data_IF_286313728215
#
_entry.id   IF_286313728215
#
_cell.length_a   1.000
_cell.length_b   1.000
_cell.length_c   1.000
_cell.angle_alpha   90.00
_cell.angle_beta   90.00
_cell.angle_gamma   90.00
#
_symmetry.space_group_name_H-M   'P 1'
#
loop_
_entity.id
_entity.type
_entity.pdbx_description
1 polymer ?
#
# COMPACT_ATOMS: atom_id res chain seq x y z
N UNK A 1 9.78 -28.14 9.38
CA UNK A 1 10.85 -27.85 8.67
C UNK A 1 10.97 -26.30 8.75
N UNK A 2 11.44 -25.15 9.67
CA UNK A 2 11.66 -24.06 9.10
C UNK A 2 12.32 -23.60 7.96
N UNK A 3 12.36 -22.99 7.21
CA UNK A 3 12.96 -22.81 6.01
C UNK A 3 13.71 -21.58 6.82
N UNK A 4 14.66 -21.14 6.80
CA UNK A 4 15.72 -20.70 7.28
C UNK A 4 16.18 -19.25 6.87
N UNK A 5 15.67 -19.22 5.24
CA UNK A 5 15.63 -18.51 4.34
C UNK A 5 14.38 -17.09 4.24
N UNK A 6 14.99 -16.33 4.32
CA UNK A 6 14.60 -14.82 4.24
C UNK A 6 13.75 -14.77 3.16
N UNK A 7 12.19 -14.04 3.19
CA UNK A 7 11.16 -14.34 2.04
C UNK A 7 10.24 -12.98 2.45
N UNK A 8 10.26 -12.67 1.35
CA UNK A 8 8.84 -11.40 1.38
C UNK A 8 7.36 -11.70 1.56
N UNK A 9 6.86 -11.68 2.92
CA UNK A 9 5.84 -11.87 3.38
C UNK A 9 4.71 -11.39 2.12
N UNK A 10 3.14 -12.35 2.44
CA UNK A 10 2.32 -11.86 1.28
C UNK A 10 1.52 -10.46 2.85
N UNK A 11 0.94 -9.99 1.88
CA UNK A 11 -0.12 -8.73 3.10
C UNK A 11 -0.79 -9.34 3.85
N UNK A 12 -1.37 -10.05 3.64
CA UNK A 12 -2.61 -11.21 4.65
C UNK A 12 -1.73 -12.45 5.61
N UNK A 13 -0.21 -11.97 5.80
CA UNK A 13 0.06 -12.36 6.91
C UNK A 13 0.02 -11.74 8.01
N UNK A 14 0.35 -12.38 9.38
CA UNK A 14 0.07 -11.84 10.61
C UNK A 14 1.01 -10.85 10.82
N UNK A 15 0.32 -10.00 11.52
CA UNK A 15 1.01 -8.39 11.36
C UNK A 15 1.26 -7.92 13.14
N UNK A 16 1.98 -7.70 13.16
CA UNK A 16 2.29 -6.66 14.45
C UNK A 16 1.59 -5.55 14.67
N UNK A 17 1.34 -4.65 13.37
CA UNK A 17 0.85 -3.57 13.42
C UNK A 17 0.98 -2.55 12.04
N UNK A 18 0.06 -1.40 12.17
CA UNK A 18 0.32 -0.49 10.80
C UNK A 18 0.86 0.54 11.30
N UNK A 19 1.69 1.13 10.48
CA UNK A 19 2.77 1.95 10.48
C UNK A 19 0.99 3.17 9.15
N UNK A 20 0.92 4.19 9.70
CA UNK A 20 0.42 6.09 9.55
C UNK A 20 1.33 6.84 9.56
N UNK A 21 1.68 7.93 8.54
CA UNK A 21 2.55 9.01 8.25
C UNK A 21 1.40 10.11 8.74
N UNK A 22 1.44 10.65 9.59
CA UNK A 22 0.03 12.04 10.09
C UNK A 22 0.26 12.94 9.20
N UNK A 23 -1.16 13.15 8.37
CA UNK A 23 -1.37 15.11 7.99
C UNK A 23 -1.00 15.86 8.80
N UNK A 24 -0.27 17.01 8.28
CA UNK A 24 -0.77 17.96 9.09
C UNK A 24 -0.24 19.69 8.28
N UNK A 25 -0.49 20.75 8.78
CA UNK A 25 -0.24 21.91 8.07
C UNK A 25 0.98 21.97 7.05
N UNK A 26 1.51 21.55 7.17
CA UNK A 26 3.12 21.39 6.18
C UNK A 26 2.72 20.82 5.27
N UNK A 27 2.12 20.13 5.36
CA UNK A 27 1.57 18.93 3.80
C UNK A 27 0.70 19.57 2.95
N UNK A 28 0.45 18.67 1.88
CA UNK A 28 -0.58 19.08 0.75
C UNK A 28 -1.55 19.09 0.73
N UNK A 29 -1.93 18.35 2.48
CA UNK A 29 -3.45 18.40 2.99
C UNK A 29 -3.37 19.64 3.82
N UNK A 30 -3.31 20.36 4.11
CA UNK A 30 -3.27 21.88 4.48
C UNK A 30 -4.34 22.46 4.20
N UNK A 31 -5.03 23.03 2.67
CA UNK A 31 -6.27 23.10 2.47
C UNK A 31 -7.69 22.41 2.53
N UNK A 32 -7.29 21.11 2.96
CA UNK A 32 -8.51 20.35 3.82
C UNK A 32 -8.22 19.56 4.90
N UNK A 33 -6.94 19.94 5.88
CA UNK A 33 -6.67 19.74 7.25
C UNK A 33 -7.42 18.81 7.64
N UNK A 34 -8.67 19.46 8.28
CA UNK A 34 -9.63 18.85 8.82
C UNK A 34 -10.44 17.83 8.67
N UNK A 35 -10.89 17.61 6.87
CA UNK A 35 -11.16 16.15 6.16
C UNK A 35 -10.49 15.28 6.34
N UNK A 36 -8.90 15.24 5.70
CA UNK A 36 -8.28 14.30 6.17
C UNK A 36 -8.21 13.57 7.85
N UNK A 37 -7.98 14.75 8.27
CA UNK A 37 -7.99 14.16 10.09
C UNK A 37 -8.85 13.18 10.09
N UNK A 38 -10.28 14.16 10.17
CA UNK A 38 -11.09 12.52 10.34
C UNK A 38 -11.18 11.54 9.66
N UNK A 39 -10.57 11.29 8.59
CA UNK A 39 -10.66 10.16 7.72
C UNK A 39 -9.35 9.36 8.68
N UNK A 40 -8.32 9.66 8.89
CA UNK A 40 -7.22 9.27 9.58
C UNK A 40 -7.36 8.73 10.96
N UNK A 41 -8.29 9.84 11.86
CA UNK A 41 -9.15 9.24 13.26
C UNK A 41 -10.37 7.93 12.49
N UNK A 42 -10.91 7.27 11.54
CA UNK A 42 -11.27 6.11 11.52
C UNK A 42 -10.53 5.47 10.96
N UNK A 43 -9.45 5.16 10.15
CA UNK A 43 -8.46 4.83 9.66
C UNK A 43 -8.06 4.30 10.95
N UNK A 44 -7.44 5.02 12.33
CA UNK A 44 -6.93 4.39 13.24
C UNK A 44 -7.84 3.69 14.49
N UNK A 45 -8.77 4.27 14.31
CA UNK A 45 -9.95 3.37 15.07
C UNK A 45 -10.39 1.97 14.42
N UNK A 46 -10.38 1.93 13.05
CA UNK A 46 -10.87 0.52 12.16
C UNK A 46 -9.37 -0.35 12.98
N UNK A 47 -8.07 0.27 12.12
CA UNK A 47 -6.78 -0.67 12.70
C UNK A 47 -6.59 -1.08 14.26
N UNK A 48 -6.54 0.13 15.07
CA UNK A 48 -6.61 -0.82 16.41
C UNK A 48 -7.65 -1.06 17.31
N UNK A 49 -8.74 -1.57 15.99
CA UNK A 49 -9.31 -2.96 16.87
C UNK A 49 -8.90 -4.24 16.52
N UNK A 50 -8.22 -4.35 15.40
CA UNK A 50 -7.37 -5.61 15.16
C UNK A 50 -6.17 -5.73 15.82
N UNK A 51 -5.30 -4.74 15.28
CA UNK A 51 -3.73 -4.38 15.73
C UNK A 51 -3.24 -3.49 16.15
N UNK A 52 -1.93 -3.10 16.30
CA UNK A 52 -1.16 -2.20 17.05
C UNK A 52 -1.08 -0.98 15.79
N UNK A 53 -1.14 -0.02 16.10
CA UNK A 53 -1.16 1.42 15.35
C UNK A 53 0.41 2.29 15.41
N UNK A 54 1.72 2.41 14.52
CA UNK A 54 2.26 3.06 14.66
C UNK A 54 2.11 4.67 13.83
N UNK A 55 1.96 5.51 14.67
CA UNK A 55 1.65 6.76 14.12
C UNK A 55 2.97 8.08 14.07
N UNK A 56 3.29 8.21 12.58
CA UNK A 56 4.33 9.23 13.03
C UNK A 56 3.94 10.52 12.50
N UNK A 57 4.85 11.54 13.37
CA UNK A 57 4.01 12.81 13.10
C UNK A 57 5.27 13.58 13.77
N UNK A 58 5.52 15.19 13.00
CA UNK A 58 6.12 16.12 13.83
C UNK A 58 5.80 16.25 15.17
N UNK A 59 4.19 16.41 14.88
CA UNK A 59 3.39 17.11 16.38
C UNK A 59 2.62 15.90 16.93
N UNK A 60 3.56 15.00 17.91
CA UNK A 60 3.13 13.91 18.21
C UNK A 60 2.15 14.30 19.25
N UNK A 61 2.18 15.17 20.32
CA UNK A 61 1.32 15.65 21.19
C UNK A 61 0.26 16.10 21.10
N UNK A 62 -0.15 16.79 19.75
CA UNK A 62 -1.39 16.99 18.95
C UNK A 62 -2.30 15.58 18.58
N UNK A 63 -1.64 14.52 17.90
CA UNK A 63 -2.33 13.50 17.45
C UNK A 63 -2.67 12.84 18.55
N UNK A 64 -1.48 12.56 19.67
CA UNK A 64 -2.20 11.77 20.80
C UNK A 64 -3.54 12.56 21.49
N UNK A 65 -3.71 13.93 21.80
CA UNK A 65 -4.77 14.21 21.64
C UNK A 65 -6.19 13.80 21.14
N UNK A 66 -5.79 14.09 19.73
CA UNK A 66 -7.40 13.75 18.89
C UNK A 66 -7.40 11.99 18.98
N UNK A 67 -6.10 11.43 18.97
CA UNK A 67 -6.53 9.84 19.37
C UNK A 67 -7.26 9.53 20.49
N UNK A 68 -6.68 10.32 21.72
CA UNK A 68 -7.48 9.96 22.58
C UNK A 68 -8.60 10.23 23.17
N UNK A 69 -9.30 11.56 22.06
CA UNK A 69 -11.07 11.64 22.14
C UNK A 69 -11.38 11.19 21.19
N UNK A 70 -11.07 10.14 20.32
CA UNK A 70 -11.18 9.03 19.49
C UNK A 70 -11.86 8.01 19.90
N UNK A 71 -10.47 7.34 20.50
CA UNK A 71 -10.30 5.66 20.57
C UNK A 71 -10.59 5.34 21.91
N UNK A 72 -10.58 5.85 23.24
CA UNK A 72 -10.42 5.96 24.27
C UNK A 72 -9.00 4.69 24.91
N UNK A 73 -9.34 4.75 26.33
CA UNK A 73 -8.01 4.10 27.12
C UNK A 73 -7.49 2.63 26.32
N UNK A 74 -8.65 2.07 26.40
CA UNK A 74 -7.50 0.93 25.77
C UNK A 74 -7.98 -0.09 24.53
N UNK A 75 -7.76 1.06 23.68
CA UNK A 75 -7.13 1.18 22.14
C UNK A 75 -6.23 1.99 21.96
N UNK A 76 -6.17 2.91 22.89
CA UNK A 76 -4.46 3.78 22.96
C UNK A 76 -3.75 3.31 23.65
N UNK A 77 -3.74 2.35 23.99
CA UNK A 77 -2.73 1.12 24.63
C UNK A 77 -1.96 0.25 23.84
N UNK A 78 -2.83 0.32 21.83
CA UNK A 78 -2.39 -0.48 21.06
C UNK A 78 -1.77 0.68 20.07
N UNK A 79 -1.47 2.22 20.51
CA UNK A 79 -1.01 2.91 20.02
C UNK A 79 0.61 3.29 20.03
N UNK A 80 1.23 3.47 19.32
CA UNK A 80 2.55 4.07 19.52
C UNK A 80 2.83 5.06 18.20
N UNK A 81 3.52 5.49 18.79
CA UNK A 81 4.13 7.05 18.25
C UNK A 81 5.52 7.25 18.15
N UNK A 82 5.76 8.35 17.11
CA UNK A 82 6.96 8.36 16.71
C UNK A 82 7.21 9.59 16.06
N UNK A 83 7.98 10.53 16.81
CA UNK A 83 8.59 12.03 16.48
C UNK A 83 9.65 12.01 15.09
N UNK A 84 9.03 12.58 14.16
CA UNK A 84 9.89 12.67 12.86
C UNK A 84 9.32 13.82 12.25
N UNK A 85 10.22 14.44 11.46
CA UNK A 85 9.93 15.24 10.87
C UNK A 85 9.00 14.68 9.13
N UNK A 86 8.20 15.07 8.67
CA UNK A 86 7.70 14.37 7.40
C UNK A 86 7.70 15.52 6.46
N UNK A 87 7.40 15.31 5.33
CA UNK A 87 7.16 16.34 4.10
C UNK A 87 5.84 15.35 3.54
N UNK A 88 5.13 14.23 3.66
CA UNK A 88 4.03 13.75 3.12
C UNK A 88 3.32 12.77 4.08
N UNK A 89 2.27 11.69 3.79
CA UNK A 89 1.78 10.80 4.52
C UNK A 89 1.96 9.50 3.64
N UNK A 90 2.29 9.48 2.78
CA UNK A 90 2.46 8.21 1.80
C UNK A 90 3.61 6.92 2.77
N UNK A 91 2.66 6.44 4.12
CA UNK A 91 3.74 5.53 4.25
C UNK A 91 3.83 4.17 3.87
N UNK A 92 3.09 3.43 2.58
CA UNK A 92 2.96 3.03 2.06
C UNK A 92 4.41 2.77 0.98
N UNK A 93 4.85 4.11 0.47
CA UNK A 93 5.91 4.39 -0.32
C UNK A 93 7.15 4.41 0.15
N UNK A 94 7.34 5.81 1.26
CA UNK A 94 8.40 5.43 2.19
C UNK A 94 8.86 4.26 3.46
N UNK A 95 7.83 3.76 3.68
CA UNK A 95 7.77 2.70 5.07
C UNK A 95 9.08 1.42 4.17
N UNK A 96 9.17 0.72 5.40
CA UNK A 96 10.48 -0.40 5.41
C UNK A 96 9.50 -1.21 4.62
N UNK A 97 10.20 -2.10 3.44
CA UNK A 97 9.29 -3.66 2.95
C UNK A 97 10.46 -4.43 3.86
N UNK A 98 9.52 -5.23 4.37
CA UNK A 98 10.16 -6.14 5.65
C UNK A 98 10.49 -8.13 4.96
N UNK A 99 11.77 -8.10 4.76
CA UNK A 99 11.77 -9.54 4.88
C UNK A 99 11.68 -10.54 6.37
N UNK A 100 10.92 -11.58 6.26
CA UNK A 100 10.55 -12.84 7.06
C UNK A 100 11.67 -13.72 7.21
N UNK A 101 11.46 -14.48 8.17
CA UNK A 101 12.30 -15.58 7.94
C UNK A 101 13.81 -15.65 8.25
N UNK A 102 14.49 -16.69 8.85
CA UNK A 102 15.88 -16.52 9.20
C UNK A 102 15.98 -16.03 10.67
N UNK A 103 16.81 -15.71 11.55
CA UNK A 103 16.95 -15.48 13.14
C UNK A 103 16.14 -14.08 13.36
N UNK A 104 16.11 -13.17 12.56
CA UNK A 104 15.42 -11.86 12.88
C UNK A 104 14.69 -11.55 11.77
N UNK A 105 13.90 -10.26 11.88
CA UNK A 105 13.21 -10.15 10.56
C UNK A 105 14.49 -8.69 9.52
N UNK A 106 14.18 -8.48 8.40
CA UNK A 106 15.43 -7.85 7.83
C UNK A 106 14.35 -6.71 7.01
N UNK A 107 14.48 -5.25 7.76
CA UNK A 107 14.31 -4.14 6.88
C UNK A 107 15.00 -3.89 5.84
N UNK A 108 14.03 -3.82 5.09
CA UNK A 108 14.64 -3.55 3.68
C UNK A 108 14.44 -1.66 3.28
N UNK A 109 15.30 -0.79 3.78
CA UNK A 109 15.02 0.51 3.44
C UNK A 109 15.49 1.27 2.31
N UNK A 110 14.80 1.19 1.24
CA UNK A 110 14.87 1.25 0.06
C UNK A 110 14.60 2.95 -0.12
N UNK A 111 15.05 3.58 -1.23
CA UNK A 111 15.10 4.88 -1.87
C UNK A 111 14.30 5.32 -1.78
N UNK A 112 12.90 6.12 -1.09
CA UNK A 112 11.94 6.55 -1.74
C UNK A 112 12.27 8.28 -2.41
N UNK A 113 11.83 8.62 -3.29
CA UNK A 113 12.55 9.76 -3.97
C UNK A 113 11.09 10.46 -4.42
N UNK A 114 10.15 10.38 -3.94
CA UNK A 114 8.44 11.38 -4.19
C UNK A 114 7.95 11.16 -5.82
N UNK A 115 8.12 9.91 -6.04
CA UNK A 115 7.61 9.13 -7.33
C UNK A 115 8.20 9.77 -8.52
N UNK A 116 9.79 9.56 -8.05
CA UNK A 116 10.61 10.02 -9.61
C UNK A 116 10.96 11.74 -9.56
N UNK A 117 11.23 12.17 -8.28
CA UNK A 117 11.19 13.75 -7.96
C UNK A 117 9.79 14.40 -7.99
N UNK A 118 9.03 13.83 -8.25
CA UNK A 118 7.96 14.94 -8.50
C UNK A 118 7.40 15.80 -7.11
N UNK A 119 7.48 15.21 -6.02
CA UNK A 119 7.54 15.98 -4.96
C UNK A 119 8.97 15.97 -3.80
N UNK A 120 8.68 17.26 -2.37
CA UNK A 120 9.15 16.62 -1.80
C UNK A 120 9.30 15.28 -0.98
N UNK A 121 10.25 14.86 -0.64
CA UNK A 121 10.67 13.42 -0.13
C UNK A 121 11.46 13.29 0.68
N UNK A 122 13.11 14.09 1.30
CA UNK A 122 13.75 14.19 2.09
C UNK A 122 13.30 13.52 3.61
N UNK A 123 12.59 14.49 4.37
CA UNK A 123 12.17 13.47 5.41
C UNK A 123 11.49 12.06 5.47
N UNK A 124 10.52 12.08 4.52
CA UNK A 124 9.97 11.08 4.49
C UNK A 124 10.89 9.67 4.19
N UNK A 125 12.12 9.63 3.41
CA UNK A 125 12.56 8.81 3.17
C UNK A 125 14.04 8.37 4.40
N UNK A 126 13.79 9.11 5.19
CA UNK A 126 14.44 9.02 6.35
C UNK A 126 13.36 8.55 7.55
N UNK A 127 12.20 8.08 7.80
CA UNK A 127 11.57 7.30 8.61
C UNK A 127 12.27 6.62 8.98
N UNK A 128 11.65 5.47 8.07
CA UNK A 128 12.25 4.14 8.43
C UNK A 128 13.62 4.47 9.34
N UNK A 129 14.64 4.77 9.03
CA UNK A 129 16.01 5.38 9.63
C UNK A 129 15.72 5.25 11.61
N UNK A 130 15.00 6.15 11.07
CA UNK A 130 14.66 7.29 12.63
C UNK A 130 13.94 6.25 13.42
N UNK A 131 12.95 5.33 13.01
CA UNK A 131 11.91 4.49 13.27
C UNK A 131 13.11 3.26 14.46
N UNK A 132 14.18 2.86 13.44
CA UNK A 132 15.20 1.88 13.76
C UNK A 132 16.16 2.49 14.97
N UNK A 133 16.26 4.01 14.73
CA UNK A 133 17.26 4.51 15.94
C UNK A 133 16.30 5.01 17.19
N UNK A 134 15.46 5.35 17.13
CA UNK A 134 14.11 4.87 18.11
C UNK A 134 14.16 3.68 18.76
N UNK A 135 14.70 2.82 18.57
CA UNK A 135 13.85 1.09 18.43
C UNK A 135 12.65 0.88 18.94
N UNK A 136 12.12 1.48 17.96
CA UNK A 136 10.26 1.11 17.76
C UNK A 136 10.18 0.14 16.35
N UNK A 137 11.47 -0.14 15.91
CA UNK A 137 11.26 -1.36 14.87
C UNK A 137 12.27 -2.42 15.45
N UNK A 138 11.79 -3.86 15.25
CA UNK A 138 12.63 -4.36 15.26
C UNK A 138 13.52 -5.28 14.31
N UNK A 139 14.34 -5.99 14.17
CA UNK A 139 15.27 -6.70 13.14
C UNK A 139 16.22 -5.42 12.63
N UNK A 140 17.18 -5.95 11.54
CA UNK A 140 18.40 -5.58 10.93
C UNK A 140 17.73 -5.06 9.75
N UNK A 141 18.11 -3.57 9.50
CA UNK A 141 17.77 -2.49 8.86
C UNK A 141 19.18 -2.78 8.01
N UNK A 142 18.58 -2.91 6.57
CA UNK A 142 19.49 -2.98 5.35
C UNK A 142 19.33 -1.53 4.55
N UNK A 143 19.94 -0.72 4.31
CA UNK A 143 20.46 0.28 3.47
C UNK A 143 20.59 -0.03 2.14
N UNK A 144 19.30 0.34 1.19
CA UNK A 144 18.85 -0.16 -0.27
C UNK A 144 19.16 1.81 -0.76
N UNK A 145 19.58 2.93 -0.41
CA UNK A 145 19.49 3.79 -1.05
C UNK A 145 20.37 3.91 -2.24
N UNK A 146 20.58 2.68 -2.83
CA UNK A 146 21.26 2.97 -4.44
C UNK A 146 19.76 2.66 -5.55
N UNK A 147 18.61 2.24 -4.49
CA UNK A 147 17.49 1.67 -5.59
C UNK A 147 16.20 2.33 -5.07
N UNK A 148 15.80 2.99 -6.49
CA UNK A 148 14.18 3.54 -5.40
C UNK A 148 13.11 2.28 -5.45
N UNK A 149 12.33 1.97 -4.90
CA UNK A 149 11.22 1.39 -4.93
C UNK A 149 10.57 1.76 -3.89
N UNK A 150 8.92 1.56 -4.04
CA UNK A 150 8.15 2.14 -3.23
C UNK A 150 7.50 0.99 -2.78
N UNK A 151 6.73 0.95 -1.62
CA UNK A 151 5.67 -0.32 -1.57
C UNK A 151 4.84 -0.50 -2.24
N UNK A 152 3.77 0.47 -2.63
CA UNK A 152 2.79 0.44 -3.41
C UNK A 152 3.58 -0.14 -5.12
N UNK A 153 4.28 -0.04 -5.60
CA UNK A 153 4.67 -0.23 -7.06
C UNK A 153 4.60 -2.49 -7.14
N UNK A 154 4.51 -2.85 -5.68
CA UNK A 154 4.86 -3.97 -5.86
C UNK A 154 3.60 -4.69 -5.18
N UNK A 155 3.41 -6.22 -5.20
CA UNK A 155 2.30 -7.01 -4.61
C UNK A 155 3.60 -8.45 -4.13
N UNK A 156 3.10 -8.89 -3.29
CA UNK A 156 4.15 -10.55 -3.26
C UNK A 156 2.78 -11.66 -2.43
N UNK A 157 2.98 -12.74 -3.00
CA UNK A 157 2.36 -13.99 -2.77
C UNK A 157 2.93 -14.89 -1.67
N UNK A 158 3.54 -14.23 -0.60
CA UNK A 158 4.30 -14.95 0.31
C UNK A 158 5.07 -15.87 -0.20
N UNK A 159 5.34 -16.70 -1.35
CA UNK A 159 5.93 -17.61 -1.76
C UNK A 159 6.83 -17.52 -2.62
N UNK A 160 7.64 -16.35 -3.06
CA UNK A 160 8.33 -15.69 -4.06
C UNK A 160 7.72 -15.35 -5.18
N UNK A 161 6.89 -14.72 -5.27
CA UNK A 161 6.60 -14.31 -6.55
C UNK A 161 6.15 -13.10 -6.14
N UNK A 162 6.92 -11.93 -6.85
CA UNK A 162 6.47 -10.67 -6.43
C UNK A 162 6.02 -9.76 -8.04
N UNK A 163 5.07 -9.28 -7.86
CA UNK A 163 3.82 -8.82 -9.06
C UNK A 163 4.50 -7.22 -8.75
N UNK A 164 4.97 -6.64 -10.35
CA UNK A 164 5.05 -5.33 -10.13
C UNK A 164 4.46 -4.52 -12.12
N UNK A 165 4.44 -3.46 -12.12
CA UNK A 165 4.42 -3.18 -13.57
C UNK A 165 5.21 -2.33 -14.40
N UNK A 166 5.22 -2.36 -15.26
CA UNK A 166 6.28 -1.66 -16.04
C UNK A 166 6.15 -0.33 -16.58
N UNK A 167 4.99 0.10 -15.94
CA UNK A 167 5.12 1.18 -16.20
C UNK A 167 5.56 2.21 -15.17
N UNK A 168 5.52 1.75 -13.53
CA UNK A 168 6.18 2.37 -12.57
C UNK A 168 7.82 2.02 -13.02
N UNK A 169 7.84 0.65 -12.54
CA UNK A 169 9.90 0.90 -12.38
C UNK A 169 10.32 1.02 -13.56
N UNK A 170 9.79 1.50 -14.60
CA UNK A 170 10.56 2.12 -15.88
C UNK A 170 10.08 3.39 -16.52
N UNK A 171 9.60 3.96 -15.65
CA UNK A 171 9.61 5.29 -14.83
C UNK A 171 10.81 6.38 -15.33
N UNK A 172 10.56 7.35 -15.82
CA UNK A 172 11.79 8.14 -15.58
C UNK A 172 11.97 8.91 -14.45
N UNK A 173 13.28 8.68 -14.12
CA UNK A 173 13.45 9.14 -12.35
C UNK A 173 13.93 8.50 -11.31
N UNK A 174 13.58 7.46 -11.85
CA UNK A 174 13.31 5.62 -10.77
C UNK A 174 14.63 4.91 -10.71
N UNK A 175 14.93 4.01 -11.56
CA UNK A 175 16.46 3.26 -11.73
C UNK A 175 17.10 3.10 -12.92
N UNK A 176 16.97 4.23 -13.69
CA UNK A 176 17.88 4.23 -15.07
C UNK A 176 19.12 4.81 -14.70
N UNK A 177 20.42 4.27 -15.42
CA UNK A 177 19.89 4.05 -16.71
C UNK A 177 19.71 2.04 -16.69
N UNK A 178 18.77 1.34 -15.81
CA UNK A 178 18.63 -0.09 -15.63
C UNK A 178 17.59 -0.40 -16.58
N UNK A 179 17.93 -1.69 -17.15
CA UNK A 179 16.93 -2.19 -18.28
C UNK A 179 15.92 -3.16 -17.42
N UNK A 180 14.57 -3.28 -17.99
CA UNK A 180 13.88 -4.12 -17.57
C UNK A 180 14.41 -5.80 -16.75
N UNK A 181 15.49 -6.11 -17.62
CA UNK A 181 15.84 -7.27 -17.20
C UNK A 181 16.83 -6.94 -16.12
N UNK A 182 17.85 -6.15 -15.67
CA UNK A 182 18.39 -6.01 -14.35
C UNK A 182 17.56 -5.37 -13.27
N UNK A 183 16.91 -4.92 -13.47
CA UNK A 183 15.86 -4.32 -12.49
C UNK A 183 14.85 -5.77 -11.61
N UNK A 184 14.45 -6.48 -12.79
CA UNK A 184 14.27 -7.81 -12.59
C UNK A 184 14.96 -8.81 -11.32
N UNK A 185 16.29 -8.63 -11.91
CA UNK A 185 17.59 -9.06 -11.17
C UNK A 185 17.70 -9.09 -9.50
N UNK A 186 17.53 -7.40 -9.51
CA UNK A 186 17.65 -6.17 -8.64
C UNK A 186 16.37 -7.21 -7.79
N UNK A 187 15.53 -7.01 -8.16
CA UNK A 187 13.92 -7.46 -7.32
C UNK A 187 14.10 -8.38 -6.78
N UNK A 188 14.73 -9.75 -7.85
CA UNK A 188 14.63 -10.96 -6.95
C UNK A 188 16.22 -11.25 -6.24
N UNK A 189 16.96 -10.78 -6.29
CA UNK A 189 17.94 -10.65 -5.35
C UNK A 189 17.72 -9.70 -3.71
N UNK A 190 17.65 -8.81 -3.91
CA UNK A 190 16.59 -7.88 -3.01
C UNK A 190 15.63 -8.01 -1.85
N UNK A 191 14.53 -8.97 -2.77
CA UNK A 191 13.35 -9.15 -2.13
C UNK A 191 13.31 -10.79 -2.01
N UNK A 192 14.70 -11.18 -2.33
CA UNK A 192 14.52 -12.77 -2.37
C UNK A 192 13.26 -13.74 -3.44
N UNK A 193 13.15 -12.59 -4.12
CA UNK A 193 11.60 -13.84 -4.65
C UNK A 193 12.45 -14.43 -6.09
N UNK A 194 11.67 -15.16 -6.38
CA UNK A 194 12.33 -16.59 -7.25
C UNK A 194 11.68 -16.10 -8.84
N UNK A 195 10.69 -15.03 -8.88
CA UNK A 195 10.13 -14.56 -10.05
C UNK A 195 9.54 -13.22 -10.05
N UNK A 196 9.83 -12.78 -10.38
CA UNK A 196 8.98 -11.10 -10.96
C UNK A 196 7.48 -11.39 -12.09
N UNK A 197 6.20 -11.09 -12.41
CA UNK A 197 5.66 -10.72 -13.12
C UNK A 197 5.53 -9.66 -13.24
N UNK A 198 5.36 -9.06 -14.19
CA UNK A 198 4.84 -8.14 -14.49
C UNK A 198 4.10 -7.52 -15.78
N UNK A 199 3.43 -6.73 -15.10
CA UNK A 199 1.97 -6.00 -15.61
C UNK A 199 2.24 -4.87 -16.69
N UNK A 200 1.68 -4.91 -17.85
CA UNK A 200 1.69 -3.87 -18.70
C UNK A 200 1.21 -2.82 -19.19
N UNK A 201 -0.09 -3.17 -18.97
CA UNK A 201 -1.89 -2.21 -18.81
C UNK A 201 -2.19 -2.29 -17.73
N UNK A 202 -3.36 -1.27 -17.52
CA UNK A 202 -4.29 -0.72 -16.59
C UNK A 202 -3.45 0.35 -15.98
N UNK A 203 -3.41 1.19 -16.78
CA UNK A 203 -3.01 2.90 -16.41
C UNK A 203 -4.39 3.77 -15.78
N UNK A 204 -4.81 4.09 -14.66
CA UNK A 204 -5.75 4.66 -13.74
C UNK A 204 -5.01 5.86 -14.41
N UNK A 205 -6.22 6.79 -14.41
CA UNK A 205 -6.08 8.27 -15.09
C UNK A 205 -6.13 8.84 -13.84
N UNK A 206 -5.22 9.95 -13.56
CA UNK A 206 -4.87 10.80 -12.04
C UNK A 206 -3.99 10.29 -11.34
N UNK A 207 -3.93 8.76 -11.78
CA UNK A 207 -2.28 8.36 -10.76
C UNK A 207 -1.01 9.23 -11.50
N UNK A 208 -0.83 9.60 -10.17
CA UNK A 208 0.80 10.05 -10.07
C UNK A 208 1.90 9.54 -9.52
N UNK A 209 1.38 8.17 -9.71
CA UNK A 209 3.20 7.19 -8.85
C UNK A 209 2.89 6.29 -10.15
N UNK A 210 2.80 6.89 -11.47
CA UNK A 210 3.27 6.25 -12.44
C UNK A 210 2.78 4.92 -12.47
N UNK A 211 1.51 4.51 -12.35
CA UNK A 211 1.28 3.04 -12.05
C UNK A 211 1.55 2.09 -11.74
N UNK A 212 1.50 2.83 -9.75
CA UNK A 212 1.67 1.53 -8.84
C UNK A 212 0.67 0.19 -9.15
N UNK A 213 1.15 -0.82 -9.05
CA UNK A 213 0.19 -2.03 -9.02
C UNK A 213 -1.08 -2.08 -8.15
N UNK A 214 -0.71 -1.60 -7.27
CA UNK A 214 -1.56 -1.42 -6.06
C UNK A 214 -3.22 -0.58 -6.25
N UNK A 215 -3.02 0.17 -7.05
CA UNK A 215 -4.52 0.83 -7.99
C UNK A 215 -5.09 -0.22 -8.35
N UNK A 216 -4.61 -0.95 -9.07
CA UNK A 216 -5.57 -1.50 -10.31
C UNK A 216 -5.25 -2.95 -10.24
N UNK A 217 -4.33 -4.05 -9.36
CA UNK A 217 -4.19 -5.54 -8.99
C UNK A 217 -3.79 -5.89 -7.63
N UNK A 218 -4.57 -6.28 -7.02
CA UNK A 218 -3.95 -6.91 -5.50
C UNK A 218 -3.78 -8.66 -5.65
N UNK A 219 -2.81 -9.00 -4.49
CA UNK A 219 -2.78 -10.10 -4.78
C UNK A 219 -3.32 -10.77 -3.31
N UNK A 220 -4.17 -11.81 -2.99
CA UNK A 220 -4.98 -12.53 -2.17
C UNK A 220 -4.20 -14.04 -1.82
N UNK A 221 -4.78 -14.57 -0.64
CA UNK A 221 -4.71 -16.02 -0.86
C UNK A 221 -5.47 -17.00 -1.88
N UNK A 222 -4.71 -17.94 -1.42
CA UNK A 222 -5.63 -19.27 -2.16
C UNK A 222 -5.06 -18.48 -3.98
N UNK A 223 -4.22 -18.44 -4.81
CA UNK A 223 -3.73 -17.88 -5.65
C UNK A 223 -4.61 -16.85 -6.58
N UNK A 224 -5.16 -15.83 -5.97
CA UNK A 224 -6.11 -15.28 -6.05
C UNK A 224 -5.54 -13.78 -6.82
N UNK A 225 -6.00 -13.29 -7.97
CA UNK A 225 -5.90 -11.65 -8.42
C UNK A 225 -7.15 -10.95 -8.13
N UNK A 226 -7.40 -10.19 -7.44
CA UNK A 226 -8.28 -8.95 -7.45
C UNK A 226 -7.44 -7.57 -8.78
N UNK A 227 -8.49 -7.55 -9.36
CA UNK A 227 -8.31 -6.56 -10.37
C UNK A 227 -9.73 -5.27 -10.73
N UNK A 228 -9.37 -4.17 -11.34
CA UNK A 228 -10.27 -3.36 -11.23
C UNK A 228 -10.60 -3.75 -12.60
N UNK A 229 -12.36 -3.69 -12.82
CA UNK A 229 -12.84 -4.28 -14.29
C UNK A 229 -13.76 -2.65 -14.93
N UNK A 230 -12.70 -2.16 -16.12
CA UNK A 230 -13.32 -1.24 -16.92
C UNK A 230 -14.85 -2.03 -17.54
N UNK A 231 -16.20 -1.71 -17.09
CA UNK A 231 -17.33 -2.41 -18.19
C UNK A 231 -17.97 -1.34 -18.77
N UNK A 232 -17.65 0.06 -19.18
CA UNK A 232 -18.33 1.06 -19.91
C UNK A 232 -17.21 1.28 -20.84
N UNK A 233 -18.00 0.72 -22.49
CA UNK A 233 -16.96 0.66 -23.39
C UNK A 233 -16.29 2.20 -24.04
N UNK A 234 -17.33 3.11 -23.68
CA UNK A 234 -16.97 4.66 -23.51
C UNK A 234 -15.85 5.64 -22.51
N UNK A 235 -15.72 4.61 -21.35
CA UNK A 235 -14.78 5.09 -20.39
C UNK A 235 -13.21 4.84 -21.21
N UNK A 236 -12.38 5.98 -20.92
CA UNK A 236 -11.07 5.97 -21.57
C UNK A 236 -10.10 4.75 -20.92
N UNK A 237 -10.34 3.89 -20.30
CA UNK A 237 -9.49 3.73 -19.60
C UNK A 237 -10.14 2.03 -19.88
N UNK A 238 -11.26 2.12 -20.86
CA UNK A 238 -11.64 0.12 -21.22
C UNK A 238 -10.72 -0.47 -21.68
N UNK A 239 -10.05 0.37 -22.62
CA UNK A 239 -8.80 -0.72 -24.02
C UNK A 239 -7.98 -1.16 -23.17
N UNK A 240 -7.42 -0.30 -22.30
CA UNK A 240 -5.73 -0.62 -21.32
C UNK A 240 -6.43 -1.70 -20.25
N UNK A 241 -7.49 -1.13 -19.77
CA UNK A 241 -7.92 -2.29 -18.71
C UNK A 241 -8.62 -4.02 -19.41
N UNK A 242 -8.99 -3.85 -20.40
CA UNK A 242 -9.29 -4.69 -21.05
C UNK A 242 -8.07 -5.63 -21.28
N UNK A 243 -7.39 -4.86 -21.76
CA UNK A 243 -5.62 -5.66 -21.98
C UNK A 243 -4.82 -6.00 -20.96
N UNK A 244 -5.07 -5.51 -19.58
CA UNK A 244 -4.46 -6.09 -18.40
C UNK A 244 -5.43 -7.18 -17.77
N UNK A 245 -6.70 -7.09 -18.01
CA UNK A 245 -7.54 -8.60 -17.82
C UNK A 245 -7.29 -9.80 -18.66
N UNK A 246 -7.02 -9.52 -20.15
CA UNK A 246 -6.30 -10.85 -20.53
C UNK A 246 -4.69 -11.17 -20.56
N UNK A 247 -3.76 -10.06 -20.42
CA UNK A 247 -2.80 -10.36 -19.40
C UNK A 247 -2.90 -11.21 -18.41
N UNK A 248 -3.76 -10.86 -17.32
CA UNK A 248 -3.90 -11.41 -15.92
C UNK A 248 -4.97 -13.06 -16.16
N UNK A 249 -5.19 -13.27 -17.24
CA UNK A 249 -5.92 -14.60 -17.53
C UNK A 249 -5.16 -15.15 -18.09
N UNK A 250 -3.86 -14.85 -19.12
CA UNK A 250 -2.79 -15.51 -19.63
C UNK A 250 -1.81 -15.99 -18.38
N UNK A 251 -1.45 -15.25 -16.92
CA UNK A 251 -1.06 -15.63 -16.21
C UNK A 251 -0.67 -17.26 -15.27
N UNK A 252 0.25 -17.75 -15.08
CA UNK A 252 0.04 -19.00 -14.08
C UNK A 252 0.88 -19.26 -12.81
N UNK A 253 0.51 -19.62 -12.09
CA UNK A 253 1.09 -20.25 -11.00
C UNK A 253 2.39 -20.73 -11.17
N UNK A 254 3.54 -20.78 -10.16
CA UNK A 254 4.67 -21.37 -9.89
C UNK A 254 4.31 -23.30 -10.87
N UNK A 255 2.96 -23.59 -10.14
CA UNK A 255 2.89 -25.25 -10.69
C UNK A 255 1.43 -25.58 -11.75
N UNK A 256 1.71 -24.04 -12.69
CA UNK A 256 1.35 -24.04 -14.03
C UNK A 256 -0.59 -24.02 -14.37
N UNK A 257 -0.90 -23.75 -12.96
CA UNK A 257 -2.34 -23.28 -12.92
C UNK A 257 -2.59 -21.85 -13.40
N UNK A 258 -3.91 -21.34 -14.13
CA UNK A 258 -4.31 -20.09 -13.89
C UNK A 258 -4.68 -19.51 -12.53
N UNK A 259 -4.11 -18.27 -12.46
CA UNK A 259 -4.99 -17.22 -11.39
C UNK A 259 -6.37 -17.32 -11.29
N UNK A 260 -6.84 -17.75 -10.05
CA UNK A 260 -8.12 -17.35 -9.45
C UNK A 260 -8.22 -16.01 -9.72
N UNK A 261 -9.44 -15.08 -10.30
CA UNK A 261 -9.34 -13.34 -10.75
C UNK A 261 -11.02 -13.51 -10.35
N UNK A 262 -11.08 -12.07 -9.48
CA UNK A 262 -12.10 -11.38 -8.88
C UNK A 262 -12.08 -10.16 -9.34
N UNK A 263 -13.57 -9.81 -10.38
CA UNK A 263 -12.91 -8.27 -10.55
C UNK A 263 -13.51 -7.44 -9.41
N UNK A 264 -12.94 -6.15 -9.35
CA UNK A 264 -13.51 -5.15 -8.34
C UNK A 264 -14.00 -4.29 -9.90
N UNK A 265 -15.44 -3.86 -8.94
CA UNK A 265 -15.61 -2.88 -10.06
C UNK A 265 -15.12 -1.46 -10.23
N UNK A 266 -15.48 -0.63 -11.65
CA UNK A 266 -14.69 0.48 -11.60
C UNK A 266 -15.37 1.40 -10.68
N UNK A 267 -14.84 2.51 -10.25
CA UNK A 267 -15.39 3.72 -9.74
C UNK A 267 -16.28 4.63 -10.79
N UNK A 268 -17.45 5.19 -10.89
CA UNK A 268 -17.76 6.38 -11.15
C UNK A 268 -17.34 7.31 -11.54
N UNK A 269 -16.98 8.09 -12.57
CA UNK A 269 -15.81 8.97 -12.73
C UNK A 269 -16.36 10.65 -11.30
N UNK A 270 -15.03 10.35 -10.77
CA UNK A 270 -14.80 11.65 -9.80
C UNK A 270 -13.98 12.44 -10.51
N UNK A 271 -14.83 13.99 -10.43
CA UNK A 271 -13.78 14.81 -10.60
C UNK A 271 -13.74 16.03 -9.38
N UNK A 272 -12.03 16.79 -9.23
CA UNK A 272 -12.33 17.46 -8.78
C UNK A 272 -11.48 18.87 -9.19
N UNK A 273 -11.56 19.85 -9.08
CA UNK A 273 -10.77 21.36 -10.00
C UNK A 273 -10.84 20.82 -12.07
N UNK A 274 -12.40 20.28 -12.27
CA UNK A 274 -12.06 19.85 -13.59
C UNK A 274 -10.84 18.48 -13.97
N UNK A 275 -10.47 18.45 -12.60
CA UNK A 275 -9.45 16.75 -13.20
C UNK A 275 -10.08 15.15 -12.64
N UNK A 276 -9.99 14.23 -13.42
CA UNK A 276 -10.47 13.07 -12.88
C UNK A 276 -9.82 12.32 -12.06
N UNK A 277 -10.42 11.91 -11.14
CA UNK A 277 -9.67 11.62 -9.90
C UNK A 277 -9.34 10.01 -9.77
N UNK A 278 -8.13 9.50 -9.25
CA UNK A 278 -7.51 7.82 -9.71
C UNK A 278 -8.37 6.93 -8.31
N UNK A 279 -9.28 7.07 -8.26
CA UNK A 279 -10.36 6.34 -7.72
C UNK A 279 -10.72 4.84 -7.72
N UNK A 280 -10.41 3.82 -6.81
CA UNK A 280 -10.26 2.51 -6.92
C UNK A 280 -10.38 1.69 -6.25
N UNK A 281 -11.39 1.07 -6.10
CA UNK A 281 -11.29 -0.03 -4.85
C UNK A 281 -10.23 -1.12 -4.52
N UNK A 282 -9.04 -1.16 -5.18
CA UNK A 282 -8.36 -1.88 -5.47
C UNK A 282 -6.78 -1.49 -4.17
N UNK A 283 -7.00 -0.23 -3.84
CA UNK A 283 -6.44 0.60 -3.16
C UNK A 283 -6.64 0.06 -1.54
N UNK A 284 -7.29 -0.89 -1.19
CA UNK A 284 -7.58 -1.50 0.34
C UNK A 284 -6.64 -2.02 1.04
N UNK A 285 -6.62 -2.25 2.66
CA UNK A 285 -5.32 -2.46 3.37
C UNK A 285 -5.91 -3.77 3.77
N UNK A 286 -5.43 -4.79 4.39
CA UNK A 286 -5.41 -5.80 4.90
C UNK A 286 -4.97 -5.85 6.44
N UNK A 287 -5.36 -6.03 7.44
CA UNK A 287 -4.93 -5.88 8.88
C UNK A 287 -5.80 -7.66 8.94
N UNK A 288 -4.87 -8.16 10.36
CA UNK A 288 -5.25 -9.09 10.64
C UNK A 288 -7.10 -9.40 11.34
N UNK A 289 -7.53 -10.23 10.73
CA UNK A 289 -9.03 -10.47 10.55
C UNK A 289 -9.76 -9.31 10.30
N UNK A 290 -9.59 -8.53 9.47
CA UNK A 290 -10.37 -7.35 8.56
C UNK A 290 -9.18 -6.76 7.23
N UNK A 291 -10.37 -6.66 6.34
CA UNK A 291 -9.91 -5.49 4.94
C UNK A 291 -10.86 -4.34 5.29
N UNK A 292 -9.88 -3.10 5.29
CA UNK A 292 -9.86 -1.70 5.23
C UNK A 292 -10.18 -1.05 3.38
N UNK A 293 -11.08 -0.90 3.21
CA UNK A 293 -11.32 -0.53 2.05
C UNK A 293 -12.23 0.75 1.62
N UNK A 294 -11.66 1.40 0.58
CA UNK A 294 -12.09 2.47 -0.16
C UNK A 294 -13.78 2.90 -0.58
N UNK A 295 -14.60 3.98 0.36
CA UNK A 295 -15.74 3.86 -0.43
C UNK A 295 -15.98 5.25 -0.89
N UNK A 296 -16.54 5.69 -2.22
CA UNK A 296 -17.19 6.91 -2.41
C UNK A 296 -18.07 7.23 -2.85
N UNK A 297 -19.17 7.03 -1.79
CA UNK A 297 -20.34 7.01 -1.81
C UNK A 297 -21.32 7.02 -2.93
N UNK A 298 -20.68 5.89 -3.80
CA UNK A 298 -21.60 5.21 -4.63
C UNK A 298 -22.28 4.17 -4.43
N UNK A 299 -23.72 3.96 -3.54
CA UNK A 299 -23.73 2.69 -3.02
C UNK A 299 -24.03 1.33 -4.06
N UNK A 300 -23.96 1.08 -5.39
CA UNK A 300 -23.87 0.21 -6.11
C UNK A 300 -22.61 -0.39 -6.17
N UNK A 301 -21.70 0.36 -6.47
CA UNK A 301 -20.18 0.30 -6.72
C UNK A 301 -19.46 -0.61 -5.63
N UNK A 302 -19.87 0.45 -4.38
CA UNK A 302 -19.26 0.36 -2.57
C UNK A 302 -20.13 -1.07 -2.66
N UNK A 303 -21.24 -1.26 -2.56
CA UNK A 303 -21.54 -2.55 -2.56
C UNK A 303 -20.86 -3.58 -3.41
N UNK A 304 -20.99 -4.18 -4.52
CA UNK A 304 -20.31 -4.80 -5.31
C UNK A 304 -18.69 -4.94 -5.34
N UNK A 305 -18.19 -4.28 -4.70
CA UNK A 305 -16.73 -4.08 -4.26
C UNK A 305 -16.39 -5.08 -2.62
N UNK A 306 -17.07 -4.62 -2.08
CA UNK A 306 -17.12 -5.09 -0.54
C UNK A 306 -17.52 -7.00 -1.12
N UNK A 307 -18.63 -7.00 -2.01
CA UNK A 307 -18.75 -8.51 -2.48
C UNK A 307 -18.01 -9.25 -2.56
N UNK A 308 -17.44 -8.63 -3.74
CA UNK A 308 -16.16 -8.68 -4.33
C UNK A 308 -14.60 -9.24 -3.56
N UNK A 309 -14.70 -8.19 -2.92
CA UNK A 309 -13.22 -8.39 -0.97
C UNK A 309 -13.84 -9.75 -0.39
N UNK A 310 -15.11 -9.55 -0.11
CA UNK A 310 -15.95 -10.92 0.81
C UNK A 310 -15.33 -12.42 0.49
N UNK A 311 -15.77 -12.54 -1.47
CA UNK A 311 -15.08 -13.89 -1.90
C UNK A 311 -13.73 -13.99 -1.74
N UNK A 312 -12.90 -12.78 -1.64
CA UNK A 312 -11.36 -13.33 -1.42
C UNK A 312 -11.09 -13.36 0.02
N UNK A 313 -11.53 -12.87 0.86
CA UNK A 313 -11.45 -12.73 2.00
C UNK A 313 -12.43 -13.10 2.96
N UNK A 314 -13.01 -14.52 2.89
CA UNK A 314 -15.02 -14.53 3.73
C UNK A 314 -14.85 -14.83 5.06
N UNK A 315 -13.46 -14.60 6.02
CA UNK A 315 -13.25 -14.74 7.24
C UNK A 315 -12.82 -13.67 7.57
N UNK A 316 -12.61 -12.48 7.02
CA UNK A 316 -12.80 -11.02 7.06
C UNK A 316 -13.66 -9.97 7.68
N UNK A 317 -13.42 -9.15 8.76
CA UNK A 317 -14.70 -8.03 8.31
C UNK A 317 -14.26 -7.23 7.22
N UNK A 318 -14.95 -6.43 6.84
CA UNK A 318 -15.16 -5.50 5.75
C UNK A 318 -15.65 -4.17 6.42
N UNK A 319 -14.41 -2.87 6.29
CA UNK A 319 -14.96 -2.16 7.00
C UNK A 319 -14.27 -0.86 5.82
N UNK A 320 -15.67 -0.02 5.41
CA UNK A 320 -15.71 0.99 4.11
C UNK A 320 -15.34 1.90 4.70
N UNK A 321 -14.52 2.78 4.11
CA UNK A 321 -13.97 4.26 4.78
C UNK A 321 -14.45 5.23 3.44
N UNK A 322 -15.23 6.41 3.82
CA UNK A 322 -14.75 7.11 2.73
C UNK A 322 -13.65 7.89 2.40
N UNK A 323 -13.37 7.57 1.28
CA UNK A 323 -11.76 7.72 0.64
C UNK A 323 -11.81 9.06 -0.61
N UNK A 324 -13.11 9.75 -0.57
CA UNK A 324 -13.52 10.81 -1.37
C UNK A 324 -12.65 12.18 -0.93
N UNK A 325 -11.96 12.06 0.16
CA UNK A 325 -11.10 12.97 0.87
C UNK A 325 -9.18 12.81 0.23
N UNK A 326 -9.24 11.58 0.15
CA UNK A 326 -7.74 10.90 0.08
C UNK A 326 -7.35 11.10 -1.47
N UNK A 327 -8.13 10.90 -2.33
CA UNK A 327 -7.89 10.98 -3.79
C UNK A 327 -7.66 11.87 -4.35
N UNK A 328 -8.21 13.42 -3.55
CA UNK A 328 -7.97 14.67 -3.68
C UNK A 328 -6.04 15.03 -3.94
N UNK A 329 -5.68 14.22 -3.31
CA UNK A 329 -4.00 13.97 -3.15
C UNK A 329 -3.35 12.61 -4.08
N UNK A 330 -4.56 12.26 -5.34
CA UNK A 330 -3.97 10.68 -6.15
C UNK A 330 -3.88 9.40 -5.19
N UNK A 331 -3.81 9.40 -4.31
CA UNK A 331 -3.41 8.38 -3.49
C UNK A 331 -4.63 7.55 -2.72
N UNK A 332 -4.89 6.54 -1.88
CA UNK A 332 -6.03 6.39 -1.71
C UNK A 332 -5.61 5.21 0.00
N UNK A 333 -6.33 4.40 0.34
CA UNK A 333 -6.43 3.72 1.85
C UNK A 333 -4.90 3.15 2.50
N UNK A 334 -4.56 2.18 0.92
CA UNK A 334 -3.28 1.47 1.21
C UNK A 334 -2.36 2.21 1.39
N UNK A 335 -2.05 3.30 -0.10
CA UNK A 335 -0.72 4.25 0.16
C UNK A 335 -0.62 5.01 1.34
N UNK A 336 -2.10 5.28 2.24
CA UNK A 336 -1.50 5.88 3.42
C UNK A 336 -1.19 5.11 4.30
N UNK A 337 -0.71 3.72 4.26
CA UNK A 337 -0.37 2.93 5.50
C UNK A 337 0.63 1.78 4.72
N UNK A 338 1.70 1.12 5.69
CA UNK A 338 2.64 0.27 5.66
C UNK A 338 2.22 -0.66 6.93
N UNK A 339 2.34 -2.09 6.15
CA UNK A 339 2.06 -2.87 7.24
C UNK A 339 3.37 -3.93 7.74
N UNK A 340 3.07 -3.80 9.35
CA UNK A 340 4.51 -4.51 9.71
C UNK A 340 4.07 -5.28 10.19
N UNK A 341 5.18 -6.71 9.79
CA UNK A 341 5.09 -8.33 10.03
C UNK A 341 5.19 -8.40 11.81
N UNK A 342 4.47 -9.40 11.62
CA UNK A 342 4.59 -9.95 13.26
C UNK A 342 6.20 -9.97 13.90
N UNK A 343 6.26 -9.32 15.06
CA UNK A 343 7.47 -9.07 15.73
C UNK A 343 8.35 -7.92 15.45
N UNK A 344 8.16 -7.34 14.07
CA UNK A 344 8.47 -6.38 14.28
C UNK A 344 8.60 -4.84 14.67
N UNK A 345 6.93 -4.43 14.85
CA UNK A 345 6.38 -3.50 16.16
C UNK A 345 6.80 -3.23 17.55
N UNK A 346 7.78 -2.43 17.87
CA UNK A 346 8.07 -2.91 19.43
C UNK A 346 7.12 -1.80 19.95
N UNK A 347 6.77 -2.17 21.46
CA UNK A 347 5.87 -1.61 22.15
C UNK A 347 6.32 -1.09 23.63
#
# INVERSE_FOLDING_TARGET
MNDDRLYLPAEWAVQSGVQLTWPHAGTDWAPYLDEITETYLQLADAITRHEALLVVSPEVEHVRELLEARLGRARMARVVFACCDTDDTWARDHGAITLMGGDEPVLLDFRFNGWGEKFGWQHDNAITRHLCEQGLLYGSREDHDDMVLEGGSIESDGRGTVFTTSQCLLAPHRNQPLSREEIDAELRRRLHARRVVWINHGNLVGDDTDGHIDTTVRVAPHDTLLYIKCSDQADEHYADFCAMERELQALRTDDGRPYRLIALPMVDEIRYDDERLPATYANFLIVNGAVIYPTYDQPHNDQAAAEALHQAFPDHELIGIDSRVIIRQHGSIHCLTMQLPEGVLCR
#
